data_IF_881091500947
#
_entry.id   IF_881091500947
#
_cell.length_a   1.000
_cell.length_b   1.000
_cell.length_c   1.000
_cell.angle_alpha   90.00
_cell.angle_beta   90.00
_cell.angle_gamma   90.00
#
_symmetry.space_group_name_H-M   'P 1'
#
loop_
_entity.id
_entity.type
_entity.pdbx_description
1 polymer ?
#
# COMPACT_ATOMS: atom_id res chain seq x y z
N UNK A 1 10.15 29.64 -24.26
CA UNK A 1 8.88 28.88 -24.15
C UNK A 1 7.82 30.37 -23.64
N UNK A 2 6.83 30.83 -24.40
CA UNK A 2 5.85 31.61 -23.85
C UNK A 2 5.07 31.81 -22.72
N UNK A 3 4.78 32.63 -22.28
CA UNK A 3 4.39 32.56 -20.54
C UNK A 3 3.17 31.60 -20.46
N UNK A 4 2.12 31.97 -21.97
CA UNK A 4 0.99 31.14 -21.52
C UNK A 4 1.50 29.44 -21.89
N UNK A 5 2.56 28.95 -22.29
CA UNK A 5 3.17 27.63 -22.46
C UNK A 5 3.52 27.21 -21.23
N UNK A 6 3.69 28.46 -20.50
CA UNK A 6 4.48 28.01 -19.20
C UNK A 6 3.41 27.73 -18.29
N UNK A 7 2.31 28.28 -18.09
CA UNK A 7 1.24 28.27 -17.25
C UNK A 7 0.38 26.75 -17.38
N UNK A 8 -0.04 26.80 -19.10
CA UNK A 8 -0.16 25.29 -19.37
C UNK A 8 -0.07 24.22 -19.02
N UNK A 9 1.50 24.50 -19.22
CA UNK A 9 2.38 23.24 -18.78
C UNK A 9 2.22 22.96 -17.32
N UNK A 10 1.84 23.97 -15.77
CA UNK A 10 2.10 23.92 -14.84
C UNK A 10 0.83 23.44 -14.39
N UNK A 11 -0.50 23.87 -15.16
CA UNK A 11 -1.74 23.30 -14.90
C UNK A 11 -1.89 21.97 -15.12
N UNK A 12 -1.24 21.14 -16.60
CA UNK A 12 -1.39 19.85 -16.92
C UNK A 12 -0.52 19.14 -15.74
N UNK A 13 0.63 19.50 -14.82
CA UNK A 13 1.55 19.06 -14.14
C UNK A 13 1.07 18.78 -13.33
N UNK A 14 -0.27 19.53 -12.67
CA UNK A 14 -1.04 19.75 -11.07
C UNK A 14 -2.01 18.56 -11.58
N UNK A 15 -2.04 18.53 -13.08
CA UNK A 15 -3.66 17.52 -13.28
C UNK A 15 -3.15 16.31 -12.88
N UNK A 16 -2.22 16.29 -14.02
CA UNK A 16 -1.46 14.72 -13.77
C UNK A 16 -1.33 14.44 -12.51
N UNK A 17 -0.50 14.84 -11.56
CA UNK A 17 -0.10 15.02 -9.99
C UNK A 17 -1.38 14.53 -9.43
N UNK A 18 -2.42 15.21 -9.17
CA UNK A 18 -3.89 14.96 -8.89
C UNK A 18 -4.66 13.41 -9.40
N UNK A 19 -4.24 13.14 -10.42
CA UNK A 19 -5.24 12.01 -10.93
C UNK A 19 -4.26 11.01 -10.82
N UNK A 20 -2.82 10.73 -10.49
CA UNK A 20 -1.95 10.04 -10.25
C UNK A 20 -2.22 9.34 -8.68
N UNK A 21 -2.26 10.35 -7.97
CA UNK A 21 -2.62 10.21 -6.66
C UNK A 21 -3.74 9.82 -5.98
N UNK A 22 -4.70 9.93 -7.18
CA UNK A 22 -6.77 9.18 -6.91
C UNK A 22 -6.07 7.54 -7.42
N UNK A 23 -5.23 7.72 -8.48
CA UNK A 23 -5.30 6.40 -9.00
C UNK A 23 -4.65 5.79 -7.62
N UNK A 24 -3.98 6.05 -6.70
CA UNK A 24 -2.82 5.63 -5.90
C UNK A 24 -3.42 5.16 -4.54
N UNK A 25 -4.67 5.96 -4.38
CA UNK A 25 -5.43 6.11 -3.43
C UNK A 25 -6.33 5.41 -3.22
N UNK A 26 -6.90 4.96 -4.61
CA UNK A 26 -7.98 3.77 -5.05
C UNK A 26 -7.58 2.33 -4.92
N UNK A 27 -5.96 2.35 -5.40
CA UNK A 27 -5.80 0.71 -5.25
C UNK A 27 -5.20 0.22 -4.42
N UNK A 28 -5.30 1.88 -3.00
CA UNK A 28 -4.46 1.38 -1.66
C UNK A 28 -5.71 0.87 -0.86
N UNK A 29 -7.22 1.67 -1.19
CA UNK A 29 -8.03 1.28 -0.72
C UNK A 29 -8.71 -0.42 -0.85
N UNK A 30 -8.32 -1.13 -2.76
CA UNK A 30 -8.60 -1.69 -3.00
C UNK A 30 -7.56 -3.20 -1.80
N UNK A 31 -6.33 -2.76 -1.94
CA UNK A 31 -5.48 -3.12 -1.08
C UNK A 31 -5.71 -3.56 0.16
N UNK A 32 -6.56 -2.70 0.95
CA UNK A 32 -7.47 -2.93 2.53
C UNK A 32 -8.31 -3.73 2.15
N UNK A 33 -8.75 -3.57 1.28
CA UNK A 33 -10.54 -4.46 1.36
C UNK A 33 -10.22 -5.76 0.79
N UNK A 34 -8.86 -6.41 0.08
CA UNK A 34 -8.58 -7.89 0.26
C UNK A 34 -7.69 -7.90 1.43
N UNK A 35 -7.02 -7.22 1.96
CA UNK A 35 -7.12 -7.26 3.72
C UNK A 35 -7.88 -7.88 4.35
N UNK A 36 -8.95 -7.18 4.46
CA UNK A 36 -10.44 -7.35 4.92
C UNK A 36 -11.20 -9.15 4.74
N UNK A 37 -11.11 -9.41 3.32
CA UNK A 37 -11.43 -10.32 2.77
C UNK A 37 -10.60 -11.66 3.42
N UNK A 38 -8.90 -11.22 2.83
CA UNK A 38 -8.47 -12.64 3.36
C UNK A 38 -8.66 -13.01 4.73
N UNK A 39 -8.98 -11.94 6.05
CA UNK A 39 -9.14 -12.12 7.14
C UNK A 39 -10.54 -12.84 7.88
N UNK A 40 -10.93 -12.07 7.26
CA UNK A 40 -12.46 -13.03 7.18
C UNK A 40 -12.92 -14.99 6.59
N UNK A 41 -12.13 -14.82 5.63
CA UNK A 41 -11.76 -16.18 4.88
C UNK A 41 -11.33 -16.84 5.55
N UNK A 42 -9.88 -16.59 6.31
CA UNK A 42 -9.24 -17.01 7.40
C UNK A 42 -9.71 -17.38 8.30
N UNK A 43 -10.69 -16.88 9.36
CA UNK A 43 -11.57 -16.72 10.37
C UNK A 43 -12.66 -17.77 10.59
N UNK A 44 -13.03 -17.24 8.88
CA UNK A 44 -14.44 -18.15 8.97
C UNK A 44 -14.37 -19.72 8.26
N UNK A 45 -13.42 -20.17 7.49
CA UNK A 45 -13.21 -21.04 6.97
C UNK A 45 -11.72 -21.64 7.25
N UNK A 46 -10.79 -21.34 7.09
CA UNK A 46 -9.42 -22.02 7.29
C UNK A 46 -9.14 -22.26 8.69
N UNK A 47 -9.49 -20.98 9.77
CA UNK A 47 -9.36 -21.61 11.37
C UNK A 47 -10.03 -22.81 11.71
N UNK A 48 -11.50 -22.78 11.47
CA UNK A 48 -12.14 -24.05 11.72
C UNK A 48 -12.07 -25.49 10.96
N UNK A 49 -11.32 -25.14 9.59
CA UNK A 49 -10.07 -26.04 9.14
C UNK A 49 -9.58 -26.91 9.76
N UNK A 50 -9.03 -26.56 10.01
CA UNK A 50 -7.34 -26.59 10.88
C UNK A 50 -7.91 -26.96 12.06
N UNK A 51 -8.63 -26.72 13.12
CA UNK A 51 -9.38 -26.90 13.75
C UNK A 51 -10.01 -28.43 14.31
N UNK A 52 -10.60 -28.63 12.84
CA UNK A 52 -11.44 -29.54 13.36
C UNK A 52 -10.29 -31.11 12.19
N UNK A 53 -9.72 -30.67 11.36
CA UNK A 53 -8.28 -31.60 11.44
C UNK A 53 -7.99 -32.30 12.17
N UNK A 54 -7.56 -31.31 13.50
CA UNK A 54 -6.46 -31.47 14.74
C UNK A 54 -7.40 -32.38 15.30
N UNK A 55 -8.67 -32.08 15.38
CA UNK A 55 -9.86 -33.01 16.58
C UNK A 55 -9.64 -34.04 15.95
N UNK A 56 -10.34 -34.61 14.54
CA UNK A 56 -10.19 -35.84 13.88
C UNK A 56 -8.64 -36.59 14.38
N UNK A 57 -7.68 -36.37 14.26
CA UNK A 57 -6.58 -36.63 13.95
C UNK A 57 -6.15 -37.12 15.62
N UNK A 58 -6.24 -36.29 16.78
CA UNK A 58 -6.76 -36.40 18.56
C UNK A 58 -7.83 -37.62 18.29
N UNK A 59 -8.78 -37.33 17.93
CA UNK A 59 -9.78 -38.94 17.89
C UNK A 59 -9.61 -40.00 17.23
N UNK A 60 -9.16 -40.02 15.89
CA UNK A 60 -8.37 -41.22 15.85
C UNK A 60 -7.05 -41.69 16.62
N UNK A 61 -6.53 -40.98 17.27
CA UNK A 61 -4.95 -41.06 18.00
C UNK A 61 -6.03 -41.76 19.22
N UNK A 62 -6.97 -41.42 20.07
CA UNK A 62 -7.77 -41.95 21.34
C UNK A 62 -8.39 -43.34 20.52
N UNK A 63 -8.88 -43.65 19.71
CA UNK A 63 -9.67 -44.94 19.23
C UNK A 63 -8.61 -45.73 18.95
N UNK A 64 -7.60 -45.91 18.52
CA UNK A 64 -6.24 -46.06 18.26
C UNK A 64 -5.15 -47.01 19.71
N UNK A 65 -5.19 -45.87 20.43
CA UNK A 65 -4.72 -46.52 21.52
C UNK A 65 -5.53 -47.02 22.38
N UNK A 66 -7.09 -47.35 22.63
CA UNK A 66 -8.20 -47.15 23.38
C UNK A 66 -8.35 -48.94 22.66
N UNK A 67 -8.09 -49.24 21.14
CA UNK A 67 -8.19 -50.46 20.79
C UNK A 67 -6.87 -51.51 20.77
N UNK A 68 -5.74 -50.95 20.93
CA UNK A 68 -4.42 -51.58 21.32
C UNK A 68 -4.32 -51.92 22.95
N UNK A 69 -5.54 -51.60 23.44
CA UNK A 69 -5.80 -51.83 25.38
C UNK A 69 -4.89 -51.34 26.02
N UNK A 70 -4.43 -50.02 25.43
CA UNK A 70 -3.47 -49.10 26.23
C UNK A 70 -4.30 -48.33 27.16
N UNK A 71 -4.27 -48.23 28.75
CA UNK A 71 -4.76 -47.48 29.55
C UNK A 71 -4.35 -46.17 29.30
N UNK A 72 -5.47 -45.06 29.19
CA UNK A 72 -5.25 -43.57 29.54
C UNK A 72 -5.63 -43.19 30.48
N UNK A 73 -4.51 -43.49 31.53
CA UNK A 73 -4.36 -43.00 32.72
C UNK A 73 -3.13 -41.91 33.16
N UNK A 74 -3.36 -40.76 33.73
CA UNK A 74 -2.63 -40.13 33.91
C UNK A 74 -1.26 -40.72 34.37
N UNK A 75 -0.07 -40.12 33.65
CA UNK A 75 1.22 -40.38 34.24
C UNK A 75 1.62 -42.26 32.92
N UNK A 76 0.96 -42.28 32.25
CA UNK A 76 0.81 -43.83 31.50
C UNK A 76 1.38 -42.63 29.59
N UNK A 77 2.74 -43.86 29.21
CA UNK A 77 2.81 -43.02 27.85
C UNK A 77 1.85 -43.07 26.98
N UNK A 78 0.59 -43.59 26.50
CA UNK A 78 -0.36 -43.14 26.36
C UNK A 78 -1.19 -41.51 26.25
N UNK A 79 -1.09 -41.18 27.59
CA UNK A 79 -1.48 -40.06 28.42
C UNK A 79 -0.63 -39.05 27.67
N UNK A 80 0.30 -39.14 28.01
CA UNK A 80 1.51 -38.01 27.77
C UNK A 80 1.79 -37.83 26.33
N UNK A 81 2.04 -38.89 25.63
CA UNK A 81 1.45 -38.90 23.96
C UNK A 81 0.82 -37.90 23.36
N UNK A 82 -0.68 -38.06 24.11
CA UNK A 82 -1.84 -37.50 23.88
C UNK A 82 -2.11 -35.82 24.56
N UNK A 83 -0.98 -35.58 25.08
CA UNK A 83 -0.96 -33.84 26.09
C UNK A 83 0.30 -33.74 24.94
N UNK A 84 1.06 -34.04 24.42
CA UNK A 84 1.76 -34.23 23.18
C UNK A 84 0.97 -33.79 22.12
N UNK A 85 0.90 -34.16 21.94
CA UNK A 85 -0.21 -33.92 20.58
C UNK A 85 -0.98 -32.88 20.62
N UNK A 86 -1.53 -32.68 22.07
CA UNK A 86 -2.56 -31.58 22.25
C UNK A 86 -1.89 -30.37 21.84
N UNK A 87 -0.50 -30.28 22.65
CA UNK A 87 0.65 -29.05 22.85
C UNK A 87 0.54 -28.47 20.91
N UNK A 88 1.40 -29.60 20.41
CA UNK A 88 1.62 -29.42 18.99
C UNK A 88 0.05 -29.07 18.32
N UNK A 89 -0.83 -29.36 18.32
CA UNK A 89 -2.04 -28.94 17.38
C UNK A 89 -2.11 -27.34 18.20
N UNK A 90 -2.31 -27.27 19.42
CA UNK A 90 -2.38 -25.78 19.56
C UNK A 90 -0.90 -24.48 19.12
N UNK A 91 0.16 -25.54 19.29
CA UNK A 91 1.28 -24.73 18.30
C UNK A 91 0.56 -24.67 16.97
N UNK A 92 0.25 -25.70 16.62
CA UNK A 92 0.01 -25.41 14.98
C UNK A 92 -1.03 -24.57 14.31
N UNK A 93 -2.12 -24.29 15.31
CA UNK A 93 -3.18 -23.27 14.92
C UNK A 93 -2.66 -21.92 15.44
N UNK A 94 -1.98 -22.09 16.59
CA UNK A 94 -1.02 -20.46 16.68
C UNK A 94 -0.53 -19.74 15.77
N UNK A 95 0.43 -21.14 14.79
CA UNK A 95 1.65 -20.73 13.87
C UNK A 95 0.14 -20.26 12.67
N UNK A 96 -0.34 -21.41 12.35
CA UNK A 96 -1.66 -20.71 11.23
C UNK A 96 -1.64 -19.70 11.38
N UNK A 97 -3.17 -18.74 12.79
CA UNK A 97 -2.86 -17.58 13.32
C UNK A 97 -1.88 -16.41 13.12
N UNK A 98 -0.50 -17.00 13.49
CA UNK A 98 0.35 -15.76 12.95
C UNK A 98 0.63 -15.66 12.10
N UNK A 99 0.96 -16.33 11.50
CA UNK A 99 1.07 -16.63 9.50
C UNK A 99 -0.05 -15.67 8.95
N UNK A 100 -1.20 -15.77 8.98
CA UNK A 100 -2.57 -14.85 9.12
C UNK A 100 -2.53 -13.25 8.89
N UNK A 101 -1.91 -12.53 10.77
CA UNK A 101 -1.55 -11.91 10.80
C UNK A 101 -0.53 -11.26 9.95
N UNK A 102 0.48 -12.03 10.08
CA UNK A 102 1.61 -11.79 9.07
C UNK A 102 1.32 -11.27 7.74
N UNK A 103 0.65 -12.04 7.28
CA UNK A 103 0.10 -11.66 6.05
C UNK A 103 -0.50 -10.61 5.48
N UNK A 104 -1.52 -10.27 6.63
CA UNK A 104 -2.47 -8.92 6.46
C UNK A 104 -1.95 -8.15 6.71
N UNK A 105 -0.34 -7.74 7.86
CA UNK A 105 0.07 -6.83 7.84
C UNK A 105 1.39 -6.52 6.98
N UNK A 106 1.59 -7.34 6.12
CA UNK A 106 2.00 -6.95 4.35
C UNK A 106 1.19 -6.25 3.69
N UNK A 107 0.21 -6.83 3.89
CA UNK A 107 -0.78 -6.50 2.83
C UNK A 107 -1.25 -5.07 2.96
N UNK A 108 -1.29 -4.47 4.58
CA UNK A 108 -1.38 -3.25 5.30
C UNK A 108 -0.12 -2.31 4.65
N UNK A 109 0.90 -2.88 4.67
CA UNK A 109 2.30 -2.00 4.54
C UNK A 109 2.28 -1.87 2.78
N UNK A 110 2.02 -3.16 2.09
CA UNK A 110 1.60 -2.81 0.73
C UNK A 110 0.73 -0.98 0.51
N UNK A 111 -0.66 -1.12 0.94
CA UNK A 111 -1.61 -0.33 0.71
C UNK A 111 -0.92 1.21 1.50
N UNK A 112 -0.14 1.03 2.25
CA UNK A 112 0.59 2.30 3.30
C UNK A 112 1.59 3.04 2.06
N UNK A 113 2.28 1.84 1.66
CA UNK A 113 3.26 2.53 0.32
C UNK A 113 2.78 2.99 -1.19
N UNK A 114 1.45 2.45 -1.32
CA UNK A 114 0.52 3.26 -2.34
C UNK A 114 0.29 4.13 -1.93
N UNK A 115 0.04 4.69 -0.92
CA UNK A 115 -0.23 6.04 -0.34
C UNK A 115 0.77 6.82 -0.71
N UNK A 116 1.82 7.03 0.18
CA UNK A 116 3.02 7.47 0.16
C UNK A 116 3.25 7.91 -1.18
N UNK A 117 3.61 6.97 -2.19
CA UNK A 117 3.69 7.01 -3.43
C UNK A 117 2.58 7.80 -4.15
N UNK A 118 2.17 7.76 -3.79
CA UNK A 118 0.58 8.81 -4.52
C UNK A 118 0.53 9.68 -4.28
N UNK A 119 0.57 10.44 -2.80
CA UNK A 119 1.42 11.57 -2.10
C UNK A 119 2.81 12.22 -2.72
N UNK A 120 3.57 10.97 -2.87
CA UNK A 120 5.08 11.90 -3.47
C UNK A 120 4.89 12.13 -4.59
N UNK A 121 3.94 11.44 -5.93
CA UNK A 121 3.61 12.27 -7.09
C UNK A 121 2.91 13.46 -7.36
N UNK A 122 1.95 13.54 -6.02
CA UNK A 122 1.09 14.56 -5.87
C UNK A 122 2.19 15.88 -5.40
N UNK A 123 3.46 15.88 -4.83
CA UNK A 123 4.05 16.60 -4.11
C UNK A 123 4.79 17.04 -5.86
N UNK A 124 5.77 15.98 -6.19
CA UNK A 124 6.51 16.13 -7.32
C UNK A 124 6.03 16.92 -8.62
N UNK A 125 4.17 16.90 -8.55
CA UNK A 125 3.64 17.85 -9.63
C UNK A 125 3.01 19.13 -8.99
N UNK A 126 2.85 19.47 -7.76
CA UNK A 126 3.13 20.65 -7.18
C UNK A 126 4.08 21.56 -7.49
N UNK A 127 5.71 20.87 -7.02
CA UNK A 127 6.87 21.25 -7.04
C UNK A 127 7.16 21.65 -8.95
N UNK A 128 7.05 20.68 -9.71
CA UNK A 128 7.29 20.73 -11.27
C UNK A 128 6.40 22.12 -11.46
N UNK A 129 4.24 22.35 -10.94
CA UNK A 129 3.97 23.59 -11.90
C UNK A 129 4.33 24.62 -10.80
N UNK A 130 4.61 24.99 -9.60
CA UNK A 130 5.65 26.09 -9.18
C UNK A 130 6.61 26.49 -10.22
N UNK A 131 7.70 25.13 -10.48
CA UNK A 131 8.90 25.76 -11.10
C UNK A 131 8.38 26.48 -12.60
N UNK A 132 7.24 25.92 -12.87
CA UNK A 132 6.36 26.50 -14.43
C UNK A 132 6.51 27.74 -14.52
N UNK A 133 5.67 28.38 -13.29
CA UNK A 133 5.25 29.09 -12.86
C UNK A 133 6.07 30.33 -12.46
N UNK A 134 6.82 29.99 -11.84
CA UNK A 134 8.50 30.90 -11.77
C UNK A 134 8.99 31.30 -12.85
N UNK A 135 9.00 30.18 -13.94
CA UNK A 135 9.31 30.54 -15.71
C UNK A 135 8.59 31.14 -16.17
N UNK A 136 7.68 30.94 -16.14
CA UNK A 136 6.02 31.82 -16.07
C UNK A 136 6.52 33.70 -16.58
N UNK A 137 6.71 33.81 -14.99
CA UNK A 137 7.10 34.84 -14.44
C UNK A 137 8.03 35.78 -15.12
N UNK A 138 8.99 34.83 -15.01
CA UNK A 138 10.74 35.59 -15.23
C UNK A 138 10.69 35.50 -17.24
N UNK A 139 9.95 34.79 -18.05
CA UNK A 139 9.50 35.28 -19.47
C UNK A 139 8.87 36.14 -19.56
N UNK A 140 7.46 36.74 -18.88
CA UNK A 140 7.17 37.55 -18.64
C UNK A 140 7.97 39.00 -18.54
N UNK A 141 8.77 39.09 -17.54
CA UNK A 141 9.32 39.82 -17.39
C UNK A 141 10.52 40.26 -18.41
N UNK A 142 11.05 39.33 -19.06
CA UNK A 142 11.88 39.39 -20.10
C UNK A 142 11.37 39.50 -21.38
N UNK A 143 10.30 39.41 -21.54
CA UNK A 143 9.39 40.29 -22.58
C UNK A 143 8.93 41.52 -22.72
N UNK A 144 8.53 41.57 -21.35
CA UNK A 144 8.69 43.32 -20.88
C UNK A 144 10.07 44.20 -21.16
N UNK A 145 11.21 43.90 -20.90
CA UNK A 145 12.38 44.28 -20.95
C UNK A 145 13.24 44.53 -21.91
N UNK A 146 12.66 43.23 -23.40
CA UNK A 146 12.66 43.42 -24.25
C UNK A 146 11.80 44.72 -25.44
N UNK A 147 11.02 44.53 -24.72
CA UNK A 147 9.62 45.68 -25.79
C UNK A 147 10.52 46.71 -25.01
N UNK A 148 10.64 47.25 -23.83
CA UNK A 148 11.14 48.21 -23.23
C UNK A 148 12.71 48.68 -24.41
N UNK A 149 13.18 47.87 -24.00
CA UNK A 149 14.96 48.00 -25.04
C UNK A 149 14.17 48.98 -26.37
N UNK A 150 13.29 47.83 -27.32
CA UNK A 150 13.03 47.90 -28.74
C UNK A 150 12.43 49.62 -28.74
N UNK A 151 11.74 49.43 -27.75
CA UNK A 151 10.96 50.92 -27.52
C UNK A 151 12.08 52.17 -27.73
N UNK A 152 12.96 52.27 -26.61
CA UNK A 152 13.77 53.04 -26.30
C UNK A 152 14.68 53.33 -27.71
N UNK A 153 15.05 52.35 -28.49
CA UNK A 153 15.87 52.02 -29.81
C UNK A 153 14.99 52.94 -30.50
N UNK A 154 13.68 52.65 -30.95
CA UNK A 154 12.88 53.34 -31.73
C UNK A 154 13.03 54.67 -31.83
N UNK A 155 12.29 55.12 -30.54
CA UNK A 155 12.53 56.44 -30.02
C UNK A 155 13.72 57.64 -30.15
N UNK A 156 15.21 56.83 -30.07
CA UNK A 156 16.04 57.50 -30.22
C UNK A 156 16.26 57.55 -31.94
N UNK A 157 15.73 56.46 -32.60
CA UNK A 157 16.18 57.00 -33.65
C UNK A 157 15.38 57.75 -34.73
N UNK A 158 14.02 58.26 -34.20
CA UNK A 158 12.89 59.34 -34.26
C UNK A 158 13.36 60.72 -34.55
N UNK A 159 14.40 60.83 -33.38
CA UNK A 159 14.46 62.19 -32.95
C UNK A 159 16.15 62.58 -33.60
N UNK A 160 17.28 62.02 -34.57
CA UNK A 160 17.97 62.19 -35.67
C UNK A 160 17.38 62.23 -37.00
N UNK A 161 16.66 62.06 -37.39
CA UNK A 161 15.70 62.53 -38.88
C UNK A 161 15.03 63.98 -38.73
#
# INVERSE_FOLDING_TARGET
MSFLGNIAAAQQAKAIGEYNNKVYQQQAALTEKQKAQRQEIFNRIQRPQIVRQQEREYSSFLVNALNSGAEFRTGTTPYLVGLENKNIQAFNVATAEFNALNEAENIQNQAIMLRAQGEGELYKANLTARTQYISAVGSLLGDIGTGYNLYSTYSKNSKTG
#
